data_IF_058031460432
#
_entry.id   IF_058031460432
#
_cell.length_a   1.000
_cell.length_b   1.000
_cell.length_c   1.000
_cell.angle_alpha   90.00
_cell.angle_beta   90.00
_cell.angle_gamma   90.00
#
_symmetry.space_group_name_H-M   'P 1'
#
loop_
_entity.id
_entity.type
_entity.pdbx_description
1 polymer ?
#
# COMPACT_ATOMS: atom_id res chain seq x y z
N UNK A 1 5.52 -14.57 -1.95
CA UNK A 1 4.39 -14.74 -2.98
C UNK A 1 3.54 -16.15 -2.13
N UNK A 2 4.04 -16.98 -1.94
CA UNK A 2 3.53 -18.05 -1.11
C UNK A 2 2.64 -17.84 0.25
N UNK A 3 3.40 -17.33 0.86
CA UNK A 3 2.89 -17.19 2.59
C UNK A 3 1.49 -16.29 2.17
N UNK A 4 0.90 -15.68 1.25
CA UNK A 4 0.13 -14.55 1.16
C UNK A 4 -1.09 -15.65 0.41
N UNK A 5 -0.90 -17.15 -0.35
CA UNK A 5 -1.86 -17.58 -1.09
C UNK A 5 -1.82 -18.78 0.30
N UNK A 6 -1.21 -18.83 0.86
CA UNK A 6 -1.16 -19.84 2.34
C UNK A 6 -2.16 -19.08 3.50
N UNK A 7 -2.15 -18.12 3.55
CA UNK A 7 -2.83 -17.22 4.83
C UNK A 7 -4.70 -17.18 4.09
N UNK A 8 -5.02 -16.73 3.10
CA UNK A 8 -6.08 -16.93 2.23
C UNK A 8 -7.03 -18.19 2.33
N UNK A 9 -5.87 -19.17 1.82
CA UNK A 9 -6.85 -20.45 1.95
C UNK A 9 -6.28 -21.64 3.66
N UNK A 10 -6.74 -20.92 4.85
CA UNK A 10 -7.11 -21.27 5.86
C UNK A 10 -5.84 -21.71 6.72
N UNK A 11 -4.94 -20.89 6.43
CA UNK A 11 -3.52 -21.22 7.17
C UNK A 11 -3.71 -21.00 8.72
N UNK A 12 -3.51 -21.43 9.58
CA UNK A 12 -3.41 -21.28 10.69
C UNK A 12 -2.96 -20.46 10.89
N UNK A 13 -1.87 -20.35 11.18
CA UNK A 13 -0.86 -19.18 11.51
C UNK A 13 -1.69 -17.58 11.68
N UNK A 14 -1.01 -17.24 12.68
CA UNK A 14 -1.17 -16.26 13.28
C UNK A 14 -0.75 -14.38 12.42
N UNK A 15 -1.83 -13.69 12.02
CA UNK A 15 -1.45 -12.43 10.98
C UNK A 15 -1.92 -11.41 11.61
N UNK A 16 -0.56 -10.32 11.43
CA UNK A 16 -0.74 -9.39 12.23
C UNK A 16 -1.71 -8.29 11.40
N UNK A 17 -2.68 -7.59 11.62
CA UNK A 17 -3.46 -6.65 11.14
C UNK A 17 -3.28 -5.09 10.92
N UNK A 18 -3.70 -4.58 10.07
CA UNK A 18 -3.45 -2.93 10.19
C UNK A 18 -5.11 -2.58 9.51
N UNK A 19 -5.83 -2.22 10.30
CA UNK A 19 -7.03 -1.56 10.31
C UNK A 19 -8.07 -2.24 10.16
N UNK A 20 -7.77 -3.56 11.44
CA UNK A 20 -8.97 -4.50 11.56
C UNK A 20 -8.78 -5.46 10.61
N UNK A 21 -8.01 -5.65 9.44
CA UNK A 21 -7.85 -6.74 8.50
C UNK A 21 -6.45 -7.44 8.78
N UNK A 22 -6.59 -8.74 8.44
CA UNK A 22 -4.90 -9.31 8.51
C UNK A 22 -4.38 -9.12 7.05
N UNK A 23 -5.39 -9.36 5.83
CA UNK A 23 -4.90 -8.49 4.76
C UNK A 23 -4.14 -7.62 4.51
N UNK A 24 -4.76 -6.45 4.99
CA UNK A 24 -4.18 -5.40 5.19
C UNK A 24 -3.06 -5.10 5.63
N UNK A 25 -2.66 -6.12 6.82
CA UNK A 25 -1.66 -6.20 7.48
C UNK A 25 -0.47 -7.14 6.56
N UNK A 26 -1.03 -7.65 5.96
CA UNK A 26 0.32 -8.62 4.99
C UNK A 26 0.29 -7.62 3.88
N UNK A 27 -0.40 -7.07 3.29
CA UNK A 27 0.00 -5.76 2.45
C UNK A 27 0.82 -4.52 2.57
N UNK A 28 0.60 -3.92 4.21
CA UNK A 28 1.45 -2.92 4.59
C UNK A 28 2.68 -3.71 4.84
N UNK A 29 2.43 -4.65 5.92
CA UNK A 29 3.93 -4.85 6.38
C UNK A 29 4.75 -5.94 5.39
N UNK A 30 4.63 -6.56 4.66
CA UNK A 30 5.66 -7.65 3.59
C UNK A 30 6.11 -6.82 3.02
N UNK A 31 5.35 -6.07 1.93
CA UNK A 31 6.79 -5.39 1.07
C UNK A 31 7.58 -4.25 1.23
N UNK A 32 7.25 -3.45 2.25
CA UNK A 32 8.01 -2.51 2.87
C UNK A 32 9.13 -3.34 3.40
N UNK A 33 8.57 -4.33 4.52
CA UNK A 33 9.99 -5.33 4.92
C UNK A 33 10.77 -5.89 4.35
N UNK A 34 10.27 -5.95 3.20
CA UNK A 34 11.14 -6.67 1.82
C UNK A 34 12.04 -5.46 1.10
N UNK A 35 11.02 -4.72 0.85
CA UNK A 35 12.30 -3.85 0.41
C UNK A 35 13.44 -2.77 1.30
N UNK A 36 13.22 -3.29 3.01
CA UNK A 36 14.12 -2.64 3.62
C UNK A 36 15.07 -3.75 3.95
N UNK A 37 14.59 -4.79 3.73
CA UNK A 37 15.92 -5.86 3.91
C UNK A 37 16.85 -6.02 2.25
N UNK A 38 15.57 -5.58 1.46
CA UNK A 38 16.79 -5.55 -0.02
C UNK A 38 17.41 -4.26 -0.28
N UNK A 39 17.34 -3.33 0.60
CA UNK A 39 17.78 -2.04 0.44
C UNK A 39 18.99 -1.89 1.74
N UNK A 40 18.91 -3.09 2.78
CA UNK A 40 20.28 -3.01 3.68
C UNK A 40 20.13 -2.17 4.82
N UNK A 41 19.00 -1.40 4.74
CA UNK A 41 18.56 -0.14 5.53
C UNK A 41 18.85 -0.41 7.29
N UNK A 42 18.74 0.18 7.89
CA UNK A 42 18.99 0.44 9.63
C UNK A 42 17.49 -0.25 9.60
N UNK A 43 17.48 -0.80 11.23
CA UNK A 43 16.35 -1.35 11.94
C UNK A 43 15.17 -0.14 12.13
N UNK A 44 16.07 0.95 12.34
CA UNK A 44 15.65 2.10 13.02
C UNK A 44 14.75 2.70 11.23
N UNK A 45 15.10 2.73 10.45
CA UNK A 45 14.30 3.18 9.35
C UNK A 45 13.64 2.24 8.87
N UNK A 46 13.89 0.73 8.84
CA UNK A 46 12.90 -0.21 8.68
C UNK A 46 11.29 0.11 9.16
N UNK A 47 11.52 0.22 10.62
CA UNK A 47 10.55 0.08 11.54
C UNK A 47 9.75 1.37 11.81
N UNK A 48 10.69 3.21 11.25
CA UNK A 48 9.88 4.37 10.88
C UNK A 48 9.43 4.26 9.64
N UNK A 49 9.54 3.51 8.55
CA UNK A 49 8.83 3.41 6.86
C UNK A 49 7.98 2.32 7.57
N UNK A 50 7.66 1.31 8.47
CA UNK A 50 6.36 0.67 9.03
C UNK A 50 5.31 1.52 9.60
N UNK A 51 6.09 2.22 10.61
CA UNK A 51 4.68 3.29 11.25
C UNK A 51 4.43 4.00 10.08
N UNK A 52 4.92 4.69 9.40
CA UNK A 52 4.99 5.67 8.42
C UNK A 52 3.41 5.12 7.07
N UNK A 53 3.49 3.78 7.26
CA UNK A 53 2.51 3.04 6.33
C UNK A 53 1.87 2.75 6.94
N UNK A 54 1.20 2.31 8.15
CA UNK A 54 0.40 2.01 8.86
C UNK A 54 -0.41 3.31 8.86
N UNK A 55 0.55 4.03 9.30
CA UNK A 55 -0.75 5.61 9.78
C UNK A 55 -0.95 6.08 8.54
N UNK A 56 -0.62 6.00 7.74
CA UNK A 56 -1.21 6.12 6.21
C UNK A 56 -2.23 5.53 5.50
N UNK A 57 -2.33 3.79 5.84
CA UNK A 57 -3.32 3.44 5.75
C UNK A 57 -4.46 3.23 7.01
N UNK A 58 -3.90 3.68 8.23
CA UNK A 58 -5.15 3.89 9.02
C UNK A 58 -5.81 5.31 8.53
N UNK A 59 -5.01 6.52 8.19
CA UNK A 59 -5.58 7.25 7.61
C UNK A 59 -6.53 7.03 6.30
N UNK A 60 -6.17 6.71 5.53
CA UNK A 60 -7.66 5.71 4.65
C UNK A 60 -8.36 5.10 4.64
N UNK A 61 -8.48 4.29 5.65
CA UNK A 61 -9.42 3.86 5.90
C UNK A 61 -10.30 4.74 7.19
N UNK A 62 -10.18 5.83 7.45
CA UNK A 62 -11.02 6.71 7.97
C UNK A 62 -12.03 7.27 6.85
N UNK A 63 -11.67 7.37 5.67
CA UNK A 63 -12.62 7.98 5.16
C UNK A 63 -13.56 6.25 4.27
N UNK A 64 -12.52 5.77 3.87
CA UNK A 64 -12.88 4.69 2.88
C UNK A 64 -14.14 3.59 3.37
N UNK A 65 -13.44 3.22 4.99
CA UNK A 65 -14.48 2.35 5.89
C UNK A 65 -13.42 0.80 6.28
N UNK A 66 -14.17 0.23 6.92
CA UNK A 66 -13.48 -1.23 7.15
C UNK A 66 -13.81 -2.01 6.27
N UNK A 67 -14.82 -1.75 5.29
CA UNK A 67 -15.58 -2.41 4.47
C UNK A 67 -15.65 -1.38 3.39
N UNK A 68 -15.57 -1.71 2.12
CA UNK A 68 -16.12 -0.96 1.30
C UNK A 68 -16.36 -1.74 -0.40
N UNK A 69 -16.97 -1.19 -0.79
CA UNK A 69 -17.27 -1.76 -2.31
C UNK A 69 -15.86 -2.11 -3.49
N UNK A 70 -14.92 -0.88 -2.62
CA UNK A 70 -13.75 -0.86 -3.71
C UNK A 70 -12.90 -1.95 -2.63
N UNK A 71 -11.76 -2.28 -3.42
CA UNK A 71 -10.93 -3.37 -2.24
C UNK A 71 -9.92 -2.95 -1.39
N UNK A 72 -10.54 -2.32 -0.47
CA UNK A 72 -9.61 -1.69 0.58
C UNK A 72 -8.14 -2.28 0.74
N UNK A 73 -8.10 -3.63 1.08
CA UNK A 73 -6.72 -4.26 0.88
C UNK A 73 -5.59 -4.04 -0.36
N UNK A 74 -6.10 -3.17 -1.31
CA UNK A 74 -5.37 -2.56 -2.93
C UNK A 74 -5.33 -1.40 -2.45
N UNK A 75 -6.56 -0.61 -2.27
CA UNK A 75 -6.82 0.61 -2.79
C UNK A 75 -5.71 1.86 -1.18
N UNK A 76 -6.01 1.46 -0.39
CA UNK A 76 -5.47 1.90 1.02
C UNK A 76 -4.45 1.07 1.70
N UNK A 77 -4.34 -0.39 1.64
CA UNK A 77 -2.81 -0.92 2.41
C UNK A 77 -1.62 -0.80 1.59
N UNK A 78 -1.98 -0.68 0.28
CA UNK A 78 -0.97 -0.68 -1.28
C UNK A 78 -0.22 0.74 -1.18
N UNK A 79 -1.32 1.82 -0.85
CA UNK A 79 -0.75 3.17 -1.14
C UNK A 79 -0.45 3.08 0.48
N UNK A 80 -0.93 2.81 1.35
CA UNK A 80 0.14 3.13 2.45
C UNK A 80 1.79 2.36 2.50
N UNK A 81 1.75 1.09 1.84
CA UNK A 81 3.09 0.69 1.56
C UNK A 81 3.74 1.33 0.34
N UNK A 82 3.41 1.56 -0.79
CA UNK A 82 4.14 2.60 -1.78
C UNK A 82 4.46 3.97 -1.14
N UNK A 83 4.18 4.31 -0.32
CA UNK A 83 4.50 5.89 1.29
C UNK A 83 5.75 5.22 1.41
N UNK A 84 5.48 4.14 2.04
CA UNK A 84 6.46 3.57 3.14
C UNK A 84 7.61 2.97 2.60
N UNK A 85 7.89 2.52 1.23
CA UNK A 85 8.91 2.24 0.09
C UNK A 85 9.88 3.40 -0.25
N UNK A 86 8.57 4.72 -0.78
CA UNK A 86 9.26 5.67 -1.05
C UNK A 86 9.91 6.52 -0.15
N UNK A 87 9.55 6.78 1.07
CA UNK A 87 10.74 6.93 2.23
C UNK A 87 11.67 6.03 2.64
N UNK A 88 11.74 4.82 2.27
CA UNK A 88 12.99 3.71 2.53
C UNK A 88 13.71 4.09 1.58
N UNK A 89 13.80 4.61 0.10
CA UNK A 89 13.75 5.35 -1.42
C UNK A 89 15.07 6.92 -1.25
N UNK A 90 14.18 7.15 0.30
CA UNK A 90 14.66 8.42 0.61
C UNK A 90 14.31 9.59 -0.15
N UNK A 91 12.71 9.69 -0.11
CA UNK A 91 11.88 10.62 -1.02
C UNK A 91 11.44 11.39 -0.07
N UNK A 92 11.38 12.66 -0.73
CA UNK A 92 10.72 13.88 -0.29
C UNK A 92 9.41 13.58 0.23
N UNK A 93 8.87 14.97 1.31
CA UNK A 93 7.62 14.87 1.84
C UNK A 93 6.58 14.74 0.23
N UNK A 94 7.07 15.61 -0.49
CA UNK A 94 6.39 16.02 -1.83
C UNK A 94 6.21 14.63 -2.72
N UNK A 95 7.06 14.01 -2.81
CA UNK A 95 7.70 12.81 -3.18
C UNK A 95 6.81 11.73 -2.78
N UNK A 96 6.54 11.76 -1.91
CA UNK A 96 5.72 10.82 -0.52
C UNK A 96 4.21 11.12 -0.78
N UNK A 97 3.97 12.15 -1.62
CA UNK A 97 2.55 12.61 -1.69
C UNK A 97 2.04 11.75 -2.98
N UNK A 98 3.40 12.17 -4.30
CA UNK A 98 3.52 11.73 -5.43
C UNK A 98 2.91 9.96 -5.71
N UNK A 99 3.86 9.24 -4.67
CA UNK A 99 3.10 7.70 -4.02
C UNK A 99 1.70 7.89 -4.07
N UNK A 100 1.74 8.81 -3.12
CA UNK A 100 0.04 8.04 -2.85
C UNK A 100 -1.08 8.66 -4.18
N UNK A 101 -0.45 9.74 -4.94
CA UNK A 101 -1.39 10.20 -6.33
C UNK A 101 -1.47 8.95 -7.09
N UNK A 102 -0.30 8.66 -7.40
CA UNK A 102 0.43 7.72 -8.24
C UNK A 102 -0.43 6.12 -7.81
N UNK A 103 -0.52 6.02 -6.95
CA UNK A 103 -1.33 4.48 -6.68
C UNK A 103 -3.09 4.68 -6.70
N UNK A 104 -3.26 6.18 -6.35
CA UNK A 104 -5.01 6.46 -6.39
C UNK A 104 -4.90 6.17 -7.76
N UNK A 105 -4.22 7.05 -8.94
CA UNK A 105 -4.80 6.54 -10.48
C UNK A 105 -4.61 5.41 -10.87
N UNK A 106 -4.17 4.20 -10.14
CA UNK A 106 -3.23 3.29 -10.74
C UNK A 106 -4.07 1.94 -10.19
N UNK A 107 -5.15 1.96 -9.45
CA UNK A 107 -5.50 0.41 -8.40
C UNK A 107 -7.22 1.22 -8.18
N UNK A 108 -7.53 2.23 -8.37
CA UNK A 108 -9.02 2.83 -7.43
C UNK A 108 -9.90 2.07 -8.10
N UNK A 109 -9.76 1.31 -9.14
CA UNK A 109 -11.09 0.33 -10.07
C UNK A 109 -10.97 -0.61 -9.56
N UNK A 110 -10.54 -1.04 -8.69
CA UNK A 110 -10.23 -2.45 -8.23
C UNK A 110 -11.73 -2.79 -7.18
N UNK A 111 -12.39 -3.76 -7.55
CA UNK A 111 -13.73 -3.72 -6.88
C UNK A 111 -13.04 -4.92 -6.26
N UNK A 112 -13.64 -5.29 -4.62
CA UNK A 112 -13.95 -6.19 -3.93
C UNK A 112 -14.83 -7.02 -4.07
N UNK A 113 -14.86 -8.29 -3.98
CA UNK A 113 -15.47 -9.15 -3.99
C UNK A 113 -15.83 -10.63 -3.09
N UNK A 114 -15.06 -10.17 -2.00
CA UNK A 114 -15.04 -10.99 -0.86
C UNK A 114 -13.91 -12.03 0.06
N UNK A 115 -13.79 -11.95 0.57
CA UNK A 115 -12.67 -12.86 1.20
C UNK A 115 -12.36 -14.30 0.79
N UNK A 116 -11.59 -14.20 -0.04
CA UNK A 116 -11.38 -15.32 -1.03
C UNK A 116 -9.65 -15.81 -1.37
N UNK A 117 -9.36 -16.98 -1.80
CA UNK A 117 -8.31 -17.83 -2.24
C UNK A 117 -7.84 -16.29 -3.34
N UNK A 118 -8.70 -15.87 -3.96
CA UNK A 118 -8.47 -14.69 -5.26
C UNK A 118 -7.74 -13.58 -4.75
N UNK A 119 -8.25 -13.22 -3.61
CA UNK A 119 -7.25 -11.90 -3.00
C UNK A 119 -6.04 -11.86 -3.29
N UNK A 120 -5.16 -13.28 -2.95
CA UNK A 120 -3.82 -13.35 -3.01
C UNK A 120 -3.33 -12.83 -4.47
N UNK A 121 -4.45 -12.81 -5.49
CA UNK A 121 -3.68 -12.26 -7.04
C UNK A 121 -4.01 -10.56 -6.65
N UNK A 122 -4.82 -9.96 -6.15
CA UNK A 122 -5.04 -8.91 -5.55
C UNK A 122 -3.73 -8.20 -5.21
N UNK A 123 -3.29 -9.28 -4.07
CA UNK A 123 -2.59 -8.46 -2.61
C UNK A 123 -1.21 -8.57 -3.31
N UNK A 124 -0.72 -9.35 -4.34
CA UNK A 124 0.35 -9.27 -5.22
C UNK A 124 0.11 -8.30 -6.07
N UNK A 125 -0.88 -7.92 -6.93
CA UNK A 125 -1.03 -7.13 -7.93
C UNK A 125 -0.93 -5.72 -7.26
N UNK A 126 -1.56 -5.12 -5.74
CA UNK A 126 -0.99 -4.42 -4.73
C UNK A 126 0.22 -3.98 -4.24
N UNK A 127 0.86 -4.79 -4.50
CA UNK A 127 2.29 -4.90 -3.98
C UNK A 127 3.30 -4.54 -4.51
N UNK A 128 2.73 -5.11 -6.38
CA UNK A 128 4.03 -4.61 -7.50
C UNK A 128 3.54 -3.31 -8.11
N UNK A 129 2.49 -2.32 -7.64
CA UNK A 129 1.57 -1.01 -8.00
C UNK A 129 2.20 -0.31 -6.94
N UNK A 130 2.52 -1.39 -5.72
CA UNK A 130 3.15 -0.27 -5.05
C UNK A 130 4.28 0.40 -5.02
N UNK A 131 5.11 -0.71 -5.06
CA UNK A 131 6.69 -0.07 -5.52
C UNK A 131 6.99 0.28 -6.75
N UNK A 132 6.24 0.10 -7.70
CA UNK A 132 6.29 0.84 -9.23
C UNK A 132 5.90 2.53 -9.08
N UNK A 133 4.78 2.25 -8.17
CA UNK A 133 4.54 3.80 -7.59
C UNK A 133 5.58 4.45 -6.77
N UNK A 134 5.96 3.78 -5.55
CA UNK A 134 7.24 4.61 -4.85
C UNK A 134 8.57 4.66 -5.86
N UNK A 135 8.59 4.06 -7.03
CA UNK A 135 9.70 4.01 -8.02
C UNK A 135 9.78 5.38 -8.55
N UNK A 136 8.16 5.38 -8.93
CA UNK A 136 8.21 6.61 -10.30
C UNK A 136 8.22 7.80 -9.36
N UNK A 137 7.54 7.96 -8.16
CA UNK A 137 7.68 9.18 -6.94
C UNK A 137 8.90 10.00 -7.23
N UNK A 138 9.56 8.81 -6.70
CA UNK A 138 10.72 8.98 -6.29
C UNK A 138 11.88 9.80 -7.51
N UNK A 139 11.35 9.38 -8.26
CA UNK A 139 11.84 9.84 -10.06
C UNK A 139 11.67 11.00 -10.09
N UNK A 140 10.76 11.80 -9.62
CA UNK A 140 9.71 12.89 -10.07
C UNK A 140 8.59 12.51 -11.07
N UNK A 141 8.22 11.38 -11.05
CA UNK A 141 7.16 11.00 -12.17
C UNK A 141 5.84 11.03 -11.48
N UNK A 142 5.22 11.91 -11.54
CA UNK A 142 3.59 11.53 -10.60
C UNK A 142 2.86 11.59 -11.99
N UNK A 143 1.66 10.78 -11.54
CA UNK A 143 0.40 11.11 -12.51
C UNK A 143 0.02 12.65 -12.40
N UNK A 144 -0.56 13.40 -13.69
CA UNK A 144 -0.87 15.00 -13.44
C UNK A 144 -2.26 14.79 -12.31
N UNK A 145 -2.18 15.82 -12.49
CA UNK A 145 -3.70 16.49 -11.44
C UNK A 145 -4.71 16.25 -12.44
N UNK A 146 -4.59 16.23 -13.63
CA UNK A 146 -5.71 15.98 -14.98
C UNK A 146 -5.80 14.93 -15.22
N UNK A 147 -5.39 13.83 -14.91
CA UNK A 147 -5.36 12.66 -14.74
C UNK A 147 -6.56 11.69 -14.13
N UNK A 148 -7.30 11.40 -14.97
CA UNK A 148 -9.10 10.22 -14.00
C UNK A 148 -9.27 11.20 -12.73
N UNK A 149 -9.17 10.93 -11.43
CA UNK A 149 -9.28 10.84 -10.29
C UNK A 149 -8.31 11.56 -9.30
N UNK A 150 -7.34 11.86 -10.14
CA UNK A 150 -5.73 12.41 -9.46
C UNK A 150 -6.14 13.86 -8.79
N UNK A 151 -5.77 14.45 -8.01
CA UNK A 151 -5.91 15.35 -7.59
C UNK A 151 -4.77 17.00 -6.91
N UNK A 152 -4.32 17.76 -6.41
CA UNK A 152 -3.10 18.42 -6.31
C UNK A 152 -2.65 17.97 -4.91
N UNK A 153 -3.58 17.31 -4.08
CA UNK A 153 -3.31 17.27 -2.78
C UNK A 153 -3.29 15.67 -2.43
N UNK A 154 -2.81 15.11 -1.88
CA UNK A 154 -2.46 13.20 -1.22
C UNK A 154 -3.88 13.34 -0.58
N UNK A 155 -4.65 14.39 -0.02
CA UNK A 155 -5.95 14.33 0.77
C UNK A 155 -6.80 14.45 -0.24
N UNK A 156 -7.22 15.01 -1.18
CA UNK A 156 -7.94 15.00 -2.39
C UNK A 156 -8.00 14.01 -3.14
N UNK A 157 -6.88 12.88 -3.19
CA UNK A 157 -6.88 12.04 -3.91
C UNK A 157 -7.53 10.68 -3.23
N UNK A 158 -7.59 10.64 -1.86
CA UNK A 158 -8.05 9.80 -0.96
C UNK A 158 -9.93 9.96 -1.30
#
# INVERSE_FOLDING_TARGET
MALRSISLDGCPLPTMSSSGAGTKGLVVILPVSEAADALEVSMEKKVRALAIAHLVNRYINAYIGKLSPMCSCVMASSTAASVGIAYLLGGSDEQLGYAVRNMSGTVTGMICDGGKVGCAMKVATGSSAALLCALTAVHDAPLRVSDGICAETPEDCI
#
